data_IF_056127065927
#
_entry.id   IF_056127065927
#
_cell.length_a   1.000
_cell.length_b   1.000
_cell.length_c   1.000
_cell.angle_alpha   90.00
_cell.angle_beta   90.00
_cell.angle_gamma   90.00
#
_symmetry.space_group_name_H-M   'P 1'
#
loop_
_entity.id
_entity.type
_entity.pdbx_description
1 polymer ?
#
# COMPACT_ATOMS: atom_id res chain seq x y z
N UNK A 1 -22.75 -49.94 10.15
CA UNK A 1 -21.68 -48.98 9.42
C UNK A 1 -22.30 -47.93 9.50
N UNK A 2 -20.95 -47.27 10.46
CA UNK A 2 -21.46 -46.06 11.26
C UNK A 2 -20.83 -45.09 10.30
N UNK A 3 -21.16 -44.01 9.94
CA UNK A 3 -20.90 -42.88 9.13
C UNK A 3 -20.74 -41.75 10.15
N UNK A 4 -19.01 -41.47 10.27
CA UNK A 4 -18.36 -40.89 11.39
C UNK A 4 -18.37 -39.28 10.20
N UNK A 5 -19.36 -38.54 10.56
CA UNK A 5 -19.23 -36.95 9.92
C UNK A 5 -17.98 -36.54 11.12
N UNK A 6 -16.80 -35.81 10.23
CA UNK A 6 -15.38 -35.08 10.43
C UNK A 6 -16.63 -33.57 10.52
N UNK A 7 -16.73 -32.87 11.67
CA UNK A 7 -16.95 -31.58 11.68
C UNK A 7 -15.63 -30.81 11.79
N UNK A 8 -15.34 -30.00 10.38
CA UNK A 8 -13.75 -28.78 10.20
C UNK A 8 -14.32 -28.04 10.89
N UNK A 9 -14.06 -27.76 11.92
CA UNK A 9 -14.01 -26.69 12.78
C UNK A 9 -13.38 -25.48 12.48
N UNK A 10 -13.62 -24.26 11.50
CA UNK A 10 -13.33 -23.61 11.27
C UNK A 10 -12.83 -22.40 12.35
N UNK A 11 -11.60 -22.28 13.01
CA UNK A 11 -11.19 -21.24 14.12
C UNK A 11 -11.45 -19.95 13.34
N UNK A 12 -12.55 -19.07 13.24
CA UNK A 12 -13.02 -17.94 13.36
C UNK A 12 -11.45 -17.16 14.70
N UNK A 13 -10.55 -16.80 14.09
CA UNK A 13 -9.10 -16.39 15.22
C UNK A 13 -10.04 -14.90 15.08
N UNK A 14 -10.82 -14.32 16.06
CA UNK A 14 -11.33 -13.29 16.41
C UNK A 14 -10.02 -12.48 17.16
N UNK A 15 -9.20 -11.47 16.44
CA UNK A 15 -8.07 -10.52 16.80
C UNK A 15 -9.11 -9.91 17.50
N UNK A 16 -8.83 -9.81 18.81
CA UNK A 16 -9.08 -8.93 20.26
C UNK A 16 -8.49 -7.87 19.56
N UNK A 17 -8.94 -6.62 19.07
CA UNK A 17 -8.34 -5.70 19.05
C UNK A 17 -8.36 -4.86 20.21
N UNK A 18 -7.19 -4.41 20.92
CA UNK A 18 -6.95 -3.40 21.54
C UNK A 18 -8.16 -2.23 21.63
N UNK A 19 -8.51 -2.00 22.75
CA UNK A 19 -9.82 -0.47 22.73
C UNK A 19 -9.24 0.25 22.02
N UNK A 20 -9.60 1.37 21.58
CA UNK A 20 -9.28 2.34 20.10
C UNK A 20 -8.64 3.41 21.37
N UNK A 21 -7.25 3.26 21.22
CA UNK A 21 -6.41 4.59 21.99
C UNK A 21 -7.39 5.97 22.06
N UNK A 22 -6.80 6.35 23.12
CA UNK A 22 -7.99 7.46 23.59
C UNK A 22 -6.86 8.86 23.05
N UNK A 23 -7.64 9.78 22.03
CA UNK A 23 -7.10 11.20 21.27
C UNK A 23 -6.42 11.68 22.09
N UNK A 24 -5.14 12.26 21.75
CA UNK A 24 -4.95 13.45 21.98
C UNK A 24 -5.55 15.16 21.75
N UNK A 25 -5.94 15.09 20.42
CA UNK A 25 -6.34 15.60 19.72
C UNK A 25 -7.37 15.39 18.72
N UNK A 26 -8.61 16.07 18.36
CA UNK A 26 -9.99 15.78 17.67
C UNK A 26 -9.62 16.76 16.29
N UNK A 27 -9.82 15.89 15.09
CA UNK A 27 -9.76 16.95 13.53
C UNK A 27 -11.10 16.96 13.39
N UNK A 28 -11.84 18.00 12.99
CA UNK A 28 -12.90 17.76 12.65
C UNK A 28 -13.54 19.12 11.25
N UNK A 29 -13.76 18.88 10.26
CA UNK A 29 -13.96 19.80 9.38
C UNK A 29 -15.15 20.78 9.25
N UNK A 30 -16.37 20.44 10.98
CA UNK A 30 -17.67 20.68 11.10
C UNK A 30 -16.62 22.00 12.07
N UNK A 31 -15.94 22.10 12.74
CA UNK A 31 -15.23 23.04 13.61
C UNK A 31 -15.11 22.70 15.37
N UNK A 32 -16.04 21.36 14.96
CA UNK A 32 -16.13 20.67 16.58
C UNK A 32 -15.04 19.21 17.15
N UNK A 33 -13.75 19.82 16.65
CA UNK A 33 -12.50 19.36 16.84
C UNK A 33 -11.83 20.94 17.23
N UNK A 34 -10.41 19.88 17.65
CA UNK A 34 -9.09 20.86 18.16
C UNK A 34 -9.02 21.37 16.89
N UNK A 35 -8.81 21.17 15.81
CA UNK A 35 -8.20 21.66 14.30
C UNK A 35 -9.19 21.26 13.09
N UNK A 36 -9.66 21.72 12.10
CA UNK A 36 -10.19 21.93 11.55
C UNK A 36 -9.36 21.11 9.89
N UNK A 37 -8.54 21.14 10.19
CA UNK A 37 -6.86 20.27 9.45
C UNK A 37 -6.05 19.48 9.73
N UNK A 38 -6.91 18.53 9.41
CA UNK A 38 -5.32 17.29 9.41
C UNK A 38 -3.72 17.69 9.64
N UNK A 39 -3.58 18.28 8.41
CA UNK A 39 -2.71 19.26 8.73
C UNK A 39 -1.98 19.85 9.81
N UNK A 40 -2.62 20.70 9.90
CA UNK A 40 -2.42 21.55 11.31
C UNK A 40 -2.34 20.83 12.32
N UNK A 41 -3.25 19.35 12.70
CA UNK A 41 -2.55 18.70 14.03
C UNK A 41 -1.24 18.05 14.15
N UNK A 42 -1.41 17.35 13.06
CA UNK A 42 -0.05 16.98 12.80
C UNK A 42 1.11 17.98 12.84
N UNK A 43 1.24 19.13 12.50
CA UNK A 43 2.51 20.35 12.67
C UNK A 43 1.90 20.26 14.46
N UNK A 44 1.16 20.65 14.83
CA UNK A 44 0.91 20.73 16.40
C UNK A 44 1.65 19.00 17.18
N UNK A 45 1.78 18.11 16.51
CA UNK A 45 2.27 16.78 17.13
C UNK A 45 3.38 17.03 17.91
N UNK A 46 4.07 16.62 18.57
CA UNK A 46 5.16 17.00 19.63
C UNK A 46 6.24 16.14 18.48
N UNK A 47 7.75 17.24 18.67
CA UNK A 47 8.33 16.41 18.00
C UNK A 47 9.15 14.74 18.41
N UNK A 48 9.64 14.06 18.03
CA UNK A 48 9.87 12.80 18.51
C UNK A 48 11.14 12.96 18.75
N UNK A 49 11.48 13.45 20.18
CA UNK A 49 12.92 13.48 20.45
C UNK A 49 13.57 12.35 21.50
N UNK A 50 12.27 11.00 22.06
CA UNK A 50 12.48 10.30 22.84
C UNK A 50 12.33 9.10 22.17
N UNK A 51 12.56 8.12 21.31
CA UNK A 51 11.70 6.81 21.50
C UNK A 51 11.21 6.11 22.41
N UNK A 52 11.17 6.53 23.92
CA UNK A 52 9.88 6.24 24.88
C UNK A 52 8.53 7.16 25.07
N UNK A 53 8.77 8.38 24.09
CA UNK A 53 7.92 9.03 23.96
C UNK A 53 6.45 8.45 23.55
N UNK A 54 5.15 8.16 24.66
CA UNK A 54 4.00 8.17 23.88
C UNK A 54 3.62 7.94 22.88
N UNK A 55 2.82 7.27 21.41
CA UNK A 55 2.34 8.14 20.80
C UNK A 55 1.18 8.78 20.76
N UNK A 56 1.45 9.99 19.72
CA UNK A 56 0.42 10.99 19.42
C UNK A 56 -0.75 10.66 18.86
N UNK A 57 -1.72 10.61 19.19
CA UNK A 57 -2.95 10.18 18.55
C UNK A 57 -4.00 11.12 17.96
N UNK A 58 -4.47 11.10 16.91
CA UNK A 58 -4.84 12.23 15.87
C UNK A 58 -6.09 11.43 15.45
N UNK A 59 -7.41 12.16 16.48
CA UNK A 59 -8.79 11.24 15.85
C UNK A 59 -8.78 11.68 14.96
N UNK A 60 -9.67 11.55 13.72
CA UNK A 60 -9.74 12.01 12.65
C UNK A 60 -11.80 12.25 12.36
N UNK A 61 -12.72 12.72 12.40
CA UNK A 61 -14.01 12.60 12.70
C UNK A 61 -14.33 12.44 11.20
N UNK A 62 -14.96 11.74 10.73
CA UNK A 62 -15.89 11.86 9.41
C UNK A 62 -15.99 13.03 8.42
N UNK A 63 -15.64 13.06 7.15
CA UNK A 63 -15.80 14.16 6.26
C UNK A 63 -14.75 14.30 5.35
N UNK A 64 -14.91 14.72 4.68
CA UNK A 64 -13.57 15.23 3.46
C UNK A 64 -12.88 16.05 3.81
N UNK A 65 -11.52 15.78 3.74
CA UNK A 65 -10.57 17.04 4.26
C UNK A 65 -9.89 17.07 2.65
N UNK A 66 -9.95 18.22 2.10
CA UNK A 66 -9.18 18.63 0.69
C UNK A 66 -8.21 19.09 1.07
N UNK A 67 -6.94 18.26 1.37
CA UNK A 67 -5.58 18.91 1.70
C UNK A 67 -4.89 17.89 1.36
N UNK A 68 -3.56 18.61 1.44
CA UNK A 68 -2.14 17.46 1.30
C UNK A 68 -1.77 17.67 2.23
N UNK A 69 -1.34 16.85 3.06
CA UNK A 69 -0.61 16.29 4.17
C UNK A 69 0.97 15.84 3.44
N UNK A 70 1.47 16.44 4.47
CA UNK A 70 3.25 15.82 4.82
C UNK A 70 3.72 16.33 6.26
N UNK A 71 3.88 15.15 6.80
CA UNK A 71 4.35 14.12 7.86
C UNK A 71 5.97 14.48 7.98
N UNK A 72 6.38 15.57 8.04
CA UNK A 72 7.89 15.89 8.74
C UNK A 72 8.66 14.80 8.83
N UNK A 73 9.63 13.97 8.53
CA UNK A 73 10.72 13.11 9.49
C UNK A 73 11.53 13.35 11.02
N UNK A 74 10.93 14.69 11.44
CA UNK A 74 11.27 14.56 12.88
C UNK A 74 9.73 14.76 13.45
N UNK A 75 8.60 14.41 12.67
CA UNK A 75 7.07 14.38 13.60
C UNK A 75 6.58 13.01 13.29
N UNK A 76 7.42 11.93 13.60
CA UNK A 76 7.69 10.34 13.70
C UNK A 76 6.21 10.08 15.00
N UNK A 77 5.93 8.67 15.60
CA UNK A 77 5.84 8.01 16.28
C UNK A 77 3.95 8.81 16.58
N UNK A 78 3.32 9.30 15.12
CA UNK A 78 1.68 9.61 15.41
C UNK A 78 0.94 8.60 15.24
N UNK A 79 -0.34 8.43 15.40
CA UNK A 79 -1.37 7.33 15.05
C UNK A 79 -2.50 8.61 14.73
N UNK A 80 -2.54 8.34 12.83
CA UNK A 80 -3.50 8.97 12.27
C UNK A 80 -4.90 7.95 12.93
N UNK A 81 -6.08 8.76 13.50
CA UNK A 81 -7.25 7.05 13.73
C UNK A 81 -8.77 8.03 13.06
N UNK A 82 -9.00 7.75 11.74
CA UNK A 82 -10.10 7.86 11.11
C UNK A 82 -11.39 7.14 12.11
N UNK A 83 -13.11 7.93 12.26
CA UNK A 83 -13.78 7.54 12.62
C UNK A 83 -14.64 6.14 11.78
N UNK A 84 -14.32 6.40 10.55
CA UNK A 84 -14.80 5.24 9.54
C UNK A 84 -13.48 5.59 7.94
N UNK A 85 -13.82 4.17 7.95
CA UNK A 85 -12.85 3.81 6.44
C UNK A 85 -13.32 4.49 5.44
N UNK A 86 -14.83 4.66 5.19
CA UNK A 86 -15.12 5.00 3.69
C UNK A 86 -16.03 6.65 3.86
N UNK A 87 -15.86 7.09 5.11
CA UNK A 87 -16.04 8.26 5.61
C UNK A 87 -15.42 9.22 5.84
N UNK A 88 -13.71 9.01 6.30
CA UNK A 88 -12.82 9.82 6.68
C UNK A 88 -12.06 9.90 5.24
N UNK A 89 -12.33 10.80 4.77
CA UNK A 89 -11.36 10.61 3.36
C UNK A 89 -10.42 11.97 3.02
N UNK A 90 -9.17 11.86 3.35
CA UNK A 90 -7.87 12.72 2.90
C UNK A 90 -8.11 12.90 1.58
N UNK A 91 -7.89 13.97 0.75
CA UNK A 91 -8.22 13.56 -0.79
C UNK A 91 -7.35 15.34 -1.34
N UNK A 92 -6.64 14.71 -2.73
CA UNK A 92 -6.24 16.12 -3.45
C UNK A 92 -6.48 15.78 -5.07
N UNK A 93 -5.92 15.97 -5.81
CA UNK A 93 -5.55 16.12 -7.17
C UNK A 93 -4.86 16.52 -7.94
N UNK A 94 -3.29 16.47 -7.79
CA UNK A 94 -2.01 16.25 -8.24
C UNK A 94 -1.95 15.26 -8.78
N UNK A 95 -1.72 16.01 -10.22
CA UNK A 95 -0.96 14.81 -10.90
C UNK A 95 0.31 14.91 -11.92
N UNK A 96 1.08 14.28 -12.84
CA UNK A 96 2.55 14.68 -12.79
C UNK A 96 2.34 15.84 -13.75
N UNK A 97 1.80 15.42 -14.91
CA UNK A 97 2.10 16.57 -15.72
C UNK A 97 1.09 18.18 -15.71
N UNK A 98 1.44 18.21 -14.26
CA UNK A 98 0.90 19.78 -13.98
C UNK A 98 1.56 20.62 -14.11
N UNK A 99 1.76 22.09 -14.27
CA UNK A 99 2.86 22.93 -14.47
C UNK A 99 2.86 22.86 -13.06
N UNK A 100 4.64 23.29 -13.05
CA UNK A 100 5.22 23.74 -11.28
C UNK A 100 5.07 25.33 -11.32
N UNK A 101 5.64 26.42 -10.03
CA UNK A 101 5.60 27.80 -9.95
C UNK A 101 6.91 27.94 -11.23
N UNK A 102 8.49 27.14 -11.83
CA UNK A 102 9.00 27.27 -12.57
C UNK A 102 8.99 26.99 -13.86
N UNK A 103 7.63 26.55 -14.04
CA UNK A 103 6.75 26.41 -15.72
C UNK A 103 7.10 24.99 -16.38
N UNK A 104 8.27 24.07 -14.99
CA UNK A 104 8.23 22.63 -16.05
C UNK A 104 7.35 22.05 -15.21
N UNK A 105 6.97 20.42 -15.29
CA UNK A 105 6.15 19.73 -15.35
C UNK A 105 6.45 19.29 -13.19
N UNK A 106 5.74 19.03 -12.84
CA UNK A 106 5.66 18.84 -11.34
C UNK A 106 6.27 17.23 -10.95
N UNK A 107 5.86 16.23 -11.95
CA UNK A 107 6.54 15.03 -12.03
C UNK A 107 5.48 14.33 -11.01
N UNK A 108 5.82 13.16 -11.18
CA UNK A 108 5.35 12.13 -10.42
C UNK A 108 5.41 11.92 -8.32
N UNK A 109 6.65 12.31 -8.20
CA UNK A 109 7.26 12.74 -6.93
C UNK A 109 6.68 13.73 -6.02
N UNK A 110 5.99 14.82 -6.97
CA UNK A 110 5.32 16.08 -6.03
C UNK A 110 3.90 15.71 -6.31
N UNK A 111 3.26 14.83 -6.47
CA UNK A 111 2.12 14.87 -6.72
C UNK A 111 0.96 14.16 -5.45
N UNK A 112 1.76 13.22 -4.49
CA UNK A 112 1.08 12.63 -3.05
C UNK A 112 0.11 13.50 -2.69
N UNK A 113 -1.14 13.19 -2.45
CA UNK A 113 -2.12 13.74 -1.65
C UNK A 113 -1.58 13.49 -0.17
N UNK A 114 -0.71 12.24 0.46
CA UNK A 114 -0.08 12.47 1.93
C UNK A 114 1.21 11.63 1.86
N UNK A 115 1.93 12.59 1.77
CA UNK A 115 3.87 12.10 2.16
C UNK A 115 4.11 12.00 3.48
N UNK A 116 4.25 11.02 4.05
CA UNK A 116 5.16 10.49 5.33
C UNK A 116 6.38 10.23 5.13
N UNK A 117 7.61 10.92 5.79
CA UNK A 117 8.50 11.16 6.13
C UNK A 117 9.06 10.76 7.40
N UNK A 118 8.15 10.85 8.29
CA UNK A 118 8.37 10.77 9.68
C UNK A 118 8.37 8.64 9.91
N UNK A 119 8.76 8.63 11.18
CA UNK A 119 9.45 7.44 10.99
C UNK A 119 8.01 6.60 12.06
N UNK A 120 7.67 5.57 11.96
CA UNK A 120 6.83 3.92 13.80
C UNK A 120 5.27 5.09 13.35
N UNK A 121 5.10 5.94 11.96
CA UNK A 121 3.57 6.10 11.82
C UNK A 121 2.24 5.06 12.34
N UNK A 122 1.20 5.07 12.24
CA UNK A 122 -0.09 4.41 11.88
C UNK A 122 -0.99 5.17 11.61
N UNK A 123 -1.72 4.45 10.53
CA UNK A 123 -2.72 5.05 10.00
C UNK A 123 -4.06 4.44 9.92
N UNK A 124 -4.96 4.76 10.12
CA UNK A 124 -5.89 3.55 10.51
C UNK A 124 -7.32 3.93 10.40
N UNK A 125 -8.10 3.11 9.40
CA UNK A 125 -9.40 2.86 9.39
C UNK A 125 -9.82 4.93 9.21
N UNK A 126 -9.18 4.90 7.57
CA UNK A 126 -9.05 6.31 6.50
C UNK A 126 -9.31 5.79 5.22
N UNK A 127 -9.10 6.80 4.33
CA UNK A 127 -9.36 6.81 3.26
C UNK A 127 -8.36 7.79 2.69
N UNK A 128 -7.49 7.37 1.54
CA UNK A 128 -6.07 8.24 1.19
C UNK A 128 -6.84 7.98 -0.45
N UNK A 129 -7.02 9.70 -1.15
CA UNK A 129 -7.85 9.55 -2.61
C UNK A 129 -6.31 9.91 -3.09
N UNK A 130 -6.27 10.18 -4.48
CA UNK A 130 -6.03 11.24 -5.45
C UNK A 130 -7.07 10.97 -6.58
N UNK A 131 -7.90 12.13 -6.20
CA UNK A 131 -9.40 12.87 -7.40
C UNK A 131 -8.84 13.21 -8.45
N UNK A 132 -7.27 12.76 -8.95
CA UNK A 132 -6.98 13.42 -10.62
C UNK A 132 -7.58 13.16 -11.36
N UNK A 133 -7.89 11.80 -10.71
CA UNK A 133 -9.26 11.04 -12.43
C UNK A 133 -8.19 9.83 -13.01
N UNK A 134 -8.39 9.39 -14.32
CA UNK A 134 -8.29 8.37 -15.41
C UNK A 134 -7.44 9.59 -16.09
N UNK A 135 -5.95 8.44 -16.22
CA UNK A 135 -5.06 9.02 -17.12
C UNK A 135 -5.26 9.18 -18.46
N UNK A 136 -5.36 10.31 -18.96
CA UNK A 136 -5.48 10.78 -20.24
C UNK A 136 -5.71 12.23 -20.53
N UNK A 137 -6.06 12.49 -22.13
CA UNK A 137 -6.68 13.96 -22.66
C UNK A 137 -8.05 14.51 -21.53
N UNK A 138 -7.50 15.74 -21.01
CA UNK A 138 -8.68 17.00 -20.69
C UNK A 138 -9.07 17.87 -21.32
N UNK A 139 -10.47 18.64 -21.32
CA UNK A 139 -10.81 19.38 -22.32
C UNK A 139 -9.83 21.12 -22.03
N UNK A 140 -9.92 21.39 -20.69
CA UNK A 140 -9.28 22.01 -20.00
C UNK A 140 -7.49 21.77 -19.31
N UNK A 141 -6.37 21.80 -20.22
CA UNK A 141 -5.45 21.82 -19.18
C UNK A 141 -4.57 20.18 -19.95
N UNK A 142 -3.50 20.29 -18.69
CA UNK A 142 -2.34 19.14 -19.40
C UNK A 142 -3.33 17.83 -19.20
N UNK A 143 -3.01 16.94 -19.75
CA UNK A 143 -3.16 15.65 -19.79
C UNK A 143 -3.03 14.74 -18.19
N UNK A 144 -4.31 14.30 -18.16
CA UNK A 144 -3.73 13.23 -17.05
C UNK A 144 -2.79 12.35 -17.02
N UNK A 145 -1.62 12.58 -15.63
CA UNK A 145 -0.51 11.33 -15.74
C UNK A 145 -0.66 10.88 -14.45
N UNK A 146 0.49 10.23 -13.48
CA UNK A 146 0.71 9.27 -12.70
C UNK A 146 0.59 10.70 -11.73
N UNK A 147 -0.53 9.69 -10.79
CA UNK A 147 -1.06 10.82 -9.75
C UNK A 147 -1.41 9.84 -8.14
N UNK A 148 -0.42 10.02 -7.24
CA UNK A 148 0.09 10.00 -6.00
C UNK A 148 -1.09 9.92 -4.85
N UNK A 149 -1.66 8.69 -4.28
CA UNK A 149 -2.62 8.98 -3.21
C UNK A 149 -1.57 9.16 -1.91
N UNK A 150 -0.87 7.84 -1.75
CA UNK A 150 0.48 8.09 -0.82
C UNK A 150 2.02 7.73 -1.41
N UNK A 151 2.73 8.56 -0.41
CA UNK A 151 4.02 8.14 -0.40
C UNK A 151 4.93 8.50 0.52
N UNK A 152 5.55 7.11 0.95
CA UNK A 152 5.85 6.73 2.26
C UNK A 152 7.20 6.98 2.08
N UNK A 153 7.56 7.42 2.45
CA UNK A 153 9.65 7.32 2.95
C UNK A 153 9.45 7.03 4.60
N UNK A 154 9.29 7.30 5.24
CA UNK A 154 9.77 6.94 6.83
C UNK A 154 9.72 5.31 6.78
N UNK A 155 10.10 4.74 7.86
CA UNK A 155 10.23 3.46 8.24
C UNK A 155 9.18 3.03 9.18
N UNK A 156 8.93 1.96 9.64
CA UNK A 156 8.01 1.60 10.16
C UNK A 156 7.05 2.15 10.13
N UNK A 157 6.02 2.36 8.93
CA UNK A 157 5.22 2.71 9.04
C UNK A 157 3.90 1.08 8.82
N UNK A 158 2.67 1.38 9.89
CA UNK A 158 1.86 0.88 9.50
C UNK A 158 0.46 1.48 8.91
N UNK A 159 0.15 0.82 7.80
CA UNK A 159 -1.77 1.29 7.32
C UNK A 159 -2.49 -0.12 7.87
N UNK A 160 -3.63 0.35 8.43
CA UNK A 160 -4.73 -0.26 9.12
C UNK A 160 -6.27 -0.36 8.66
N UNK A 161 -6.49 -1.29 8.03
CA UNK A 161 -8.08 -0.90 7.53
C UNK A 161 -8.19 0.40 6.98
N UNK A 162 -7.47 0.68 5.76
CA UNK A 162 -7.36 1.64 4.87
C UNK A 162 -7.69 1.57 3.79
N UNK A 163 -8.28 2.82 2.93
CA UNK A 163 -8.48 2.74 1.75
C UNK A 163 -8.10 3.58 0.80
N UNK A 164 -6.87 3.46 -0.43
CA UNK A 164 -6.06 4.09 -1.13
C UNK A 164 -6.52 3.69 -2.63
N UNK A 165 -7.10 5.16 -3.14
CA UNK A 165 -7.60 4.99 -4.18
C UNK A 165 -7.44 6.13 -5.26
N UNK A 166 -6.91 5.54 -6.20
CA UNK A 166 -6.03 5.85 -7.75
C UNK A 166 -6.24 5.55 -8.60
N UNK A 167 -5.65 5.85 -9.70
CA UNK A 167 -4.88 4.94 -10.94
C UNK A 167 -3.94 4.80 -11.19
N UNK A 168 -2.98 5.84 -12.08
CA UNK A 168 -1.56 5.07 -12.53
C UNK A 168 -1.14 5.50 -11.20
N UNK A 169 0.19 5.01 -10.65
CA UNK A 169 0.84 5.66 -9.78
C UNK A 169 0.51 5.75 -8.16
N UNK A 170 -0.25 4.84 -7.92
CA UNK A 170 -1.79 4.84 -6.43
C UNK A 170 -0.77 5.13 -5.25
N UNK A 171 0.20 4.03 -5.04
CA UNK A 171 1.22 3.89 -3.73
C UNK A 171 2.52 3.85 -4.44
N UNK A 172 3.12 5.25 -3.98
CA UNK A 172 4.51 5.12 -3.83
C UNK A 172 5.63 4.57 -2.12
N UNK A 173 5.83 3.20 -2.41
CA UNK A 173 6.45 2.67 -1.05
C UNK A 173 7.67 2.43 -1.39
N UNK A 174 8.62 4.15 -1.06
CA UNK A 174 9.97 4.81 -1.88
C UNK A 174 11.36 3.60 -1.03
N UNK A 175 10.86 3.88 0.41
CA UNK A 175 11.94 3.14 1.14
C UNK A 175 11.47 2.89 2.62
N UNK A 176 12.42 2.14 3.44
CA UNK A 176 12.05 1.73 4.62
C UNK A 176 11.04 0.68 4.72
N UNK A 177 10.29 0.19 5.78
CA UNK A 177 9.44 -0.96 5.96
C UNK A 177 8.08 -0.21 6.11
N UNK A 178 7.23 -1.62 5.56
CA UNK A 178 6.10 -0.93 5.56
C UNK A 178 4.84 -2.18 5.36
N UNK A 179 3.82 -1.95 6.53
CA UNK A 179 3.24 -3.12 7.16
C UNK A 179 1.71 -2.93 6.71
N UNK A 180 0.80 -3.32 5.41
CA UNK A 180 0.02 -2.69 5.27
C UNK A 180 -1.41 -4.19 5.66
N UNK A 181 -2.41 -3.67 6.31
CA UNK A 181 -3.27 -5.16 6.88
C UNK A 181 -4.87 -4.74 6.88
N UNK A 182 -5.57 -5.29 5.81
CA UNK A 182 -6.91 -5.10 6.03
C UNK A 182 -7.15 -4.21 5.03
N UNK A 183 -6.12 -3.72 4.04
CA UNK A 183 -6.82 -2.69 3.19
C UNK A 183 -7.13 -2.73 2.15
N UNK A 184 -7.41 -1.66 1.54
CA UNK A 184 -8.30 -1.95 0.28
C UNK A 184 -7.61 -0.93 -0.75
N UNK A 185 -7.04 -1.28 -1.87
CA UNK A 185 -5.93 -0.54 -3.05
C UNK A 185 -6.56 -0.74 -4.18
N UNK A 186 -6.55 0.21 -4.82
CA UNK A 186 -7.08 0.47 -6.67
C UNK A 186 -6.08 1.20 -6.85
N UNK A 187 -6.62 0.67 -8.48
CA UNK A 187 -5.62 1.67 -8.80
C UNK A 187 -5.18 0.64 -10.60
N UNK A 188 -4.48 1.31 -11.70
CA UNK A 188 -4.51 0.65 -12.70
C UNK A 188 -2.96 0.04 -13.48
N UNK A 189 -2.20 1.31 -13.57
CA UNK A 189 -0.83 1.22 -13.97
C UNK A 189 0.53 1.08 -13.33
N UNK A 190 1.02 0.06 -12.67
CA UNK A 190 1.85 0.36 -11.80
C UNK A 190 1.58 1.16 -10.09
N UNK A 191 -0.02 0.74 -10.03
CA UNK A 191 -0.18 1.62 -8.86
C UNK A 191 0.39 0.86 -7.09
N UNK A 192 1.13 0.19 -7.42
CA UNK A 192 2.13 -0.19 -6.26
C UNK A 192 3.73 -0.36 -6.66
N UNK A 193 4.68 0.52 -5.89
CA UNK A 193 5.58 0.91 -6.43
C UNK A 193 6.49 1.63 -5.57
N UNK A 194 7.65 1.39 -5.81
CA UNK A 194 8.86 2.13 -5.31
C UNK A 194 10.31 0.75 -4.65
N UNK A 195 10.66 1.19 -3.64
CA UNK A 195 12.03 0.37 -3.23
C UNK A 195 12.04 -0.36 -1.57
N UNK A 196 10.79 0.63 -1.43
CA UNK A 196 10.68 -0.14 0.30
C UNK A 196 10.46 -1.68 -0.01
N UNK A 197 11.23 -2.44 2.10
CA UNK A 197 10.43 -3.37 2.06
C UNK A 197 8.75 -3.43 2.59
N UNK A 198 8.21 -4.26 1.91
CA UNK A 198 6.45 -3.63 2.36
C UNK A 198 5.77 -5.22 2.24
N UNK A 199 4.60 -5.33 3.58
CA UNK A 199 4.07 -6.66 3.72
C UNK A 199 2.78 -6.11 3.46
N UNK A 200 2.13 -6.86 2.73
CA UNK A 200 0.26 -6.37 2.16
C UNK A 200 0.06 -7.87 2.68
N UNK A 201 -1.26 -7.92 3.82
CA UNK A 201 -1.70 -8.91 4.63
C UNK A 201 -3.11 -8.43 4.60
N UNK A 202 -3.75 -9.72 4.43
CA UNK A 202 -5.11 -9.79 3.89
C UNK A 202 -5.91 -8.59 3.46
N UNK A 203 -4.97 -8.02 2.32
CA UNK A 203 -5.18 -6.56 1.43
C UNK A 203 -6.32 -7.25 0.11
N UNK A 204 -7.05 -5.93 0.18
CA UNK A 204 -8.06 -6.09 -1.48
C UNK A 204 -7.61 -5.53 -2.43
N UNK A 205 -6.66 -5.93 -3.32
CA UNK A 205 -5.99 -5.43 -4.07
C UNK A 205 -7.34 -5.06 -5.53
N UNK A 206 -7.21 -4.16 -6.08
CA UNK A 206 -8.76 -3.77 -7.14
C UNK A 206 -8.01 -3.07 -8.38
N UNK A 207 -8.20 -3.60 -9.64
CA UNK A 207 -7.97 -3.50 -10.92
C UNK A 207 -8.80 -2.16 -11.58
N UNK A 208 -8.53 -1.67 -11.65
CA UNK A 208 -10.07 -0.41 -12.20
C UNK A 208 -9.30 -0.61 -13.93
N UNK A 209 -8.68 -0.73 -14.53
CA UNK A 209 -8.30 -0.58 -16.13
C UNK A 209 -7.32 -1.70 -16.22
N UNK A 210 -6.99 -1.76 -17.50
CA UNK A 210 -5.89 -2.86 -17.70
C UNK A 210 -4.33 -2.10 -17.34
N UNK A 211 -3.24 -2.95 -16.85
CA UNK A 211 -2.13 -2.76 -16.14
C UNK A 211 -1.35 -3.31 -15.55
N UNK A 212 -1.06 -3.07 -14.46
CA UNK A 212 0.12 -3.61 -13.76
C UNK A 212 -0.11 -3.17 -12.09
N UNK A 213 -0.05 -4.45 -11.75
CA UNK A 213 -0.49 -4.24 -9.99
C UNK A 213 0.89 -3.98 -9.57
N UNK A 214 2.06 -4.36 -9.70
CA UNK A 214 3.34 -3.66 -9.19
C UNK A 214 4.42 -3.18 -9.72
N UNK A 215 5.41 -2.36 -9.15
CA UNK A 215 6.43 -2.04 -10.08
C UNK A 215 7.86 -1.43 -8.98
N UNK A 216 8.03 -2.81 -8.58
CA UNK A 216 9.33 -2.57 -7.73
C UNK A 216 10.40 -2.27 -7.99
N UNK A 217 11.24 -1.55 -7.62
CA UNK A 217 12.52 -1.00 -7.63
C UNK A 217 13.33 -1.53 -6.67
N UNK A 218 13.11 -2.77 -5.87
CA UNK A 218 14.18 -3.38 -5.36
C UNK A 218 16.03 -3.12 -5.11
N UNK A 219 16.53 -2.46 -4.30
CA UNK A 219 17.91 -2.82 -4.35
C UNK A 219 18.16 -3.98 -4.63
N UNK A 220 19.71 -3.57 -5.19
CA UNK A 220 20.12 -5.37 -4.79
C UNK A 220 19.93 -6.21 -3.79
N UNK A 221 20.62 -5.46 -2.32
CA UNK A 221 21.57 -6.38 -1.97
C UNK A 221 20.29 -6.15 -0.83
N UNK A 222 19.35 -5.79 -0.59
CA UNK A 222 18.04 -5.56 0.10
C UNK A 222 17.03 -6.76 -0.01
N UNK A 223 16.91 -7.37 0.90
CA UNK A 223 16.65 -8.75 0.99
C UNK A 223 15.34 -9.75 0.64
N UNK A 224 14.41 -8.32 1.08
CA UNK A 224 12.95 -8.21 0.40
C UNK A 224 12.72 -7.19 -0.29
N UNK A 225 11.82 -6.92 -0.98
CA UNK A 225 10.51 -6.03 -1.82
C UNK A 225 9.16 -6.36 -1.27
N UNK A 226 8.42 -6.77 -2.15
CA UNK A 226 6.88 -6.54 -1.67
C UNK A 226 6.41 -8.18 -1.50
N UNK A 227 5.73 -8.59 -0.24
CA UNK A 227 4.91 -9.59 -0.17
C UNK A 227 3.88 -9.17 0.31
N UNK A 228 3.22 -10.63 -0.47
CA UNK A 228 1.65 -10.34 -0.39
C UNK A 228 0.82 -11.42 0.11
N UNK A 229 0.79 -11.62 1.21
CA UNK A 229 0.29 -12.73 1.82
C UNK A 229 -1.53 -12.32 2.17
N UNK A 230 -2.38 -13.40 1.77
CA UNK A 230 -3.57 -14.25 2.13
C UNK A 230 -4.59 -12.72 1.42
N UNK A 231 -3.75 -12.15 0.24
CA UNK A 231 -4.92 -11.13 -0.37
C UNK A 231 -5.57 -11.26 -1.34
N UNK A 232 -7.05 -10.61 -1.86
CA UNK A 232 -7.81 -11.34 -2.88
C UNK A 232 -7.07 -9.98 -4.01
N UNK A 233 -7.23 -10.52 -4.91
CA UNK A 233 -7.21 -9.54 -6.62
C UNK A 233 -8.40 -9.39 -6.88
N UNK A 234 -8.83 -8.56 -7.33
CA UNK A 234 -10.21 -8.45 -8.24
C UNK A 234 -9.63 -7.25 -9.28
N UNK A 235 -10.86 -7.19 -10.24
CA UNK A 235 -10.66 -6.18 -11.54
C UNK A 235 -12.60 -5.94 -11.49
N UNK A 236 -12.33 -4.46 -12.74
CA UNK A 236 -13.49 -4.18 -13.19
C UNK A 236 -13.70 -5.28 -13.96
N UNK A 237 -14.69 -5.14 -14.79
CA UNK A 237 -15.10 -6.25 -16.16
C UNK A 237 -14.72 -6.10 -17.17
N UNK A 238 -13.83 -6.90 -18.11
CA UNK A 238 -13.53 -7.33 -19.16
C UNK A 238 -11.81 -7.09 -18.58
N UNK A 239 -11.51 -6.01 -17.59
CA UNK A 239 -10.01 -5.86 -17.25
C UNK A 239 -8.98 -6.86 -17.40
N UNK A 240 -8.06 -7.10 -17.70
CA UNK A 240 -6.53 -8.12 -17.63
C UNK A 240 -5.84 -7.24 -17.07
N UNK A 241 -4.35 -7.57 -16.10
CA UNK A 241 -3.68 -7.47 -15.57
C UNK A 241 -2.10 -7.97 -15.43
N UNK A 242 -1.23 -7.51 -15.11
CA UNK A 242 -0.35 -8.43 -14.77
C UNK A 242 0.18 -8.06 -12.99
N UNK A 243 0.83 -8.82 -12.46
CA UNK A 243 0.88 -9.06 -11.27
C UNK A 243 2.28 -7.83 -11.10
N UNK A 244 2.91 -7.90 -11.48
CA UNK A 244 3.91 -6.41 -11.79
C UNK A 244 4.99 -6.67 -12.84
N UNK A 245 5.93 -5.50 -12.93
CA UNK A 245 6.96 -5.65 -13.96
C UNK A 245 8.27 -4.79 -13.48
N UNK A 246 8.93 -5.03 -13.47
CA UNK A 246 10.64 -4.36 -12.75
C UNK A 246 10.72 -3.13 -13.42
N UNK A 247 10.51 -1.83 -12.44
CA UNK A 247 11.18 -0.82 -12.43
C UNK A 247 12.79 -0.57 -12.50
N UNK A 248 13.39 -1.71 -11.51
CA UNK A 248 14.63 -1.81 -11.53
C UNK A 248 14.98 -3.01 -11.54
N UNK A 249 16.19 -3.76 -11.64
CA UNK A 249 16.60 -4.56 -12.36
C UNK A 249 16.39 -6.04 -11.29
N UNK A 250 16.48 -5.47 -10.14
CA UNK A 250 16.23 -6.52 -8.73
C UNK A 250 14.79 -5.98 -8.11
N UNK A 251 14.26 -5.98 -9.12
CA UNK A 251 12.79 -6.17 -8.58
C UNK A 251 12.44 -7.33 -7.93
N UNK A 252 11.69 -7.17 -6.46
CA UNK A 252 11.47 -8.35 -5.77
C UNK A 252 9.43 -8.36 -5.11
N UNK A 253 9.00 -9.29 -5.84
CA UNK A 253 7.41 -9.23 -5.34
C UNK A 253 7.07 -10.86 -5.08
N UNK A 254 6.74 -11.45 -4.21
CA UNK A 254 5.93 -12.44 -4.03
C UNK A 254 4.28 -12.00 -3.53
N UNK A 255 3.70 -13.18 -4.20
CA UNK A 255 2.25 -13.08 -3.63
C UNK A 255 2.04 -14.65 -2.74
N UNK A 256 1.66 -14.86 -1.86
CA UNK A 256 1.20 -16.05 -1.37
C UNK A 256 -0.35 -16.24 -0.84
N UNK A 257 -0.57 -17.33 -1.09
CA UNK A 257 -1.83 -17.84 -0.81
C UNK A 257 -2.75 -16.86 -1.01
N UNK A 258 -2.88 -16.14 -2.18
CA UNK A 258 -3.50 -15.18 -2.49
C UNK A 258 -5.05 -15.49 -3.47
N UNK A 259 -5.73 -15.29 -3.79
CA UNK A 259 -7.04 -15.04 -4.08
C UNK A 259 -7.08 -14.71 -5.82
N UNK A 260 -6.88 -15.05 -6.79
CA UNK A 260 -6.97 -14.09 -7.97
C UNK A 260 -8.22 -14.24 -9.07
N UNK A 261 -8.54 -13.05 -9.36
CA UNK A 261 -9.83 -13.38 -10.07
C UNK A 261 -9.34 -13.29 -11.60
N UNK A 262 -10.25 -13.78 -12.45
CA UNK A 262 -10.08 -13.65 -14.48
C UNK A 262 -9.37 -12.14 -14.58
N UNK A 263 -8.96 -11.34 -14.02
CA UNK A 263 -8.42 -9.99 -14.31
C UNK A 263 -6.85 -10.43 -14.13
N UNK A 264 -6.62 -11.15 -13.45
CA UNK A 264 -4.98 -11.32 -13.52
C UNK A 264 -4.82 -12.15 -15.10
N UNK A 265 -3.33 -11.98 -15.75
CA UNK A 265 -3.29 -12.42 -16.72
C UNK A 265 -2.45 -14.02 -16.98
N UNK A 266 -2.46 -14.67 -17.36
CA UNK A 266 -2.01 -16.25 -17.96
C UNK A 266 -0.56 -16.05 -17.35
N UNK A 267 0.08 -15.48 -18.13
CA UNK A 267 1.74 -14.78 -17.85
C UNK A 267 2.14 -14.48 -17.15
N UNK A 268 1.12 -13.73 -16.26
CA UNK A 268 1.58 -12.89 -14.54
C UNK A 268 2.37 -12.04 -14.25
N UNK A 269 3.19 -12.02 -15.04
CA UNK A 269 4.75 -10.64 -14.85
C UNK A 269 4.96 -10.49 -16.52
N UNK A 270 5.80 -9.44 -16.45
CA UNK A 270 5.66 -8.76 -17.64
C UNK A 270 7.75 -8.36 -17.51
N UNK A 271 8.33 -8.22 -18.41
CA UNK A 271 9.22 -8.00 -18.13
C UNK A 271 9.70 -6.53 -18.29
N UNK A 272 9.12 -5.87 -18.75
CA UNK A 272 9.29 -3.98 -18.96
C UNK A 272 9.58 -3.93 -20.18
N UNK A 273 10.16 -4.53 -21.05
CA UNK A 273 11.36 -4.70 -22.31
C UNK A 273 12.44 -4.59 -21.98
N UNK A 274 12.85 -5.15 -20.89
CA UNK A 274 14.32 -5.41 -19.79
C UNK A 274 14.22 -6.70 -19.97
N UNK A 275 14.81 -7.93 -21.06
CA UNK A 275 15.26 -9.07 -20.88
C UNK A 275 16.43 -9.53 -20.09
N UNK A 276 16.90 -8.56 -19.67
CA UNK A 276 17.97 -8.77 -18.68
C UNK A 276 17.70 -8.86 -17.19
N UNK A 277 16.71 -8.23 -16.93
CA UNK A 277 15.88 -8.13 -15.95
C UNK A 277 15.05 -9.57 -15.60
N UNK A 278 14.99 -10.44 -16.22
CA UNK A 278 14.49 -11.56 -15.83
C UNK A 278 15.24 -12.54 -15.62
N UNK A 279 16.85 -12.52 -15.34
CA UNK A 279 17.91 -13.21 -14.96
C UNK A 279 17.89 -12.36 -13.78
N UNK A 280 17.26 -11.38 -13.00
CA UNK A 280 17.83 -10.62 -11.58
C UNK A 280 16.65 -10.23 -10.98
N UNK A 281 15.57 -10.46 -11.69
CA UNK A 281 14.21 -9.84 -10.76
C UNK A 281 13.90 -11.32 -9.73
N UNK A 282 13.58 -11.49 -8.57
CA UNK A 282 12.61 -12.29 -8.00
C UNK A 282 11.32 -12.06 -7.95
N UNK A 283 10.44 -12.83 -8.51
CA UNK A 283 8.87 -12.98 -8.77
C UNK A 283 8.46 -14.02 -8.51
N UNK A 284 7.94 -14.16 -7.82
CA UNK A 284 7.38 -15.52 -7.07
C UNK A 284 5.87 -15.75 -6.38
N UNK A 285 5.33 -17.03 -6.86
CA UNK A 285 4.19 -17.31 -6.30
C UNK A 285 3.85 -18.25 -5.49
N UNK A 286 3.35 -19.10 -4.20
CA UNK A 286 2.82 -19.74 -3.90
C UNK A 286 1.26 -20.24 -2.81
N UNK A 287 0.93 -21.19 -3.16
CA UNK A 287 -0.55 -21.52 -2.89
C UNK A 287 -1.91 -20.00 -3.16
N UNK A 288 -1.81 -19.80 -4.60
CA UNK A 288 -2.47 -18.88 -4.81
C UNK A 288 -3.63 -19.38 -5.67
N UNK A 289 -5.27 -18.89 -5.37
CA UNK A 289 -6.11 -19.60 -5.55
C UNK A 289 -6.98 -19.01 -7.07
N UNK A 290 -7.71 -19.51 -7.25
CA UNK A 290 -8.94 -18.89 -8.34
C UNK A 290 -8.19 -18.97 -9.65
N UNK A 291 -9.56 -18.56 -10.52
CA UNK A 291 -9.03 -18.40 -11.97
C UNK A 291 -8.26 -17.77 -12.58
N UNK A 292 -7.34 -16.66 -12.19
CA UNK A 292 -6.15 -16.19 -12.30
C UNK A 292 -4.98 -16.82 -11.41
N UNK A 293 -4.88 -17.99 -10.93
CA UNK A 293 -3.81 -18.35 -10.40
C UNK A 293 -3.43 -19.78 -11.02
N UNK A 294 -2.90 -19.18 -12.39
CA UNK A 294 -2.29 -20.45 -13.41
C UNK A 294 -0.85 -20.70 -13.03
N UNK A 295 -0.02 -21.46 -12.12
CA UNK A 295 1.00 -21.26 -12.05
C UNK A 295 1.59 -22.07 -13.49
N UNK A 296 1.11 -22.53 -14.32
CA UNK A 296 1.69 -23.43 -15.60
C UNK A 296 1.43 -22.54 -16.65
N UNK A 297 1.12 -21.35 -16.34
CA UNK A 297 1.42 -20.61 -17.77
C UNK A 297 1.96 -19.43 -17.48
N UNK A 298 2.46 -18.98 -16.02
CA UNK A 298 3.80 -18.05 -16.10
C UNK A 298 4.77 -18.40 -16.61
N UNK A 299 4.84 -16.57 -17.17
CA UNK A 299 6.58 -16.25 -17.65
C UNK A 299 7.51 -17.83 -17.40
N UNK A 300 8.39 -17.90 -18.23
CA UNK A 300 9.45 -19.05 -17.88
C UNK A 300 10.69 -18.39 -16.74
N UNK A 301 10.69 -17.35 -16.30
CA UNK A 301 11.85 -16.27 -15.35
C UNK A 301 11.05 -16.45 -13.86
N UNK A 302 9.93 -16.64 -13.89
CA UNK A 302 8.97 -16.65 -12.74
C UNK A 302 9.70 -18.06 -11.83
N UNK A 303 9.72 -17.35 -10.19
CA UNK A 303 10.65 -18.51 -9.34
C UNK A 303 9.65 -19.17 -8.75
N UNK A 304 9.57 -20.45 -8.82
CA UNK A 304 8.46 -21.30 -7.80
C UNK A 304 8.97 -21.42 -6.08
N UNK A 305 8.31 -21.28 -5.33
CA UNK A 305 8.23 -21.27 -4.09
C UNK A 305 8.04 -22.70 -3.39
N UNK A 306 9.10 -23.26 -2.66
CA UNK A 306 8.52 -24.26 -1.73
C UNK A 306 7.80 -23.76 -0.66
N UNK A 307 6.97 -24.82 0.48
CA UNK A 307 6.73 -24.66 1.60
C UNK A 307 7.65 -24.03 2.68
N UNK A 308 8.80 -24.37 2.72
CA UNK A 308 9.95 -24.56 3.87
C UNK A 308 10.24 -23.07 3.36
N UNK A 309 10.68 -22.37 2.22
CA UNK A 309 10.94 -21.00 1.58
C UNK A 309 9.99 -20.04 2.06
N UNK A 310 8.32 -20.48 2.37
CA UNK A 310 7.40 -19.61 2.54
C UNK A 310 7.20 -19.49 4.01
N UNK A 311 7.84 -20.79 4.74
CA UNK A 311 8.26 -20.35 6.24
C UNK A 311 9.23 -18.97 6.52
N UNK A 312 10.27 -18.81 5.62
CA UNK A 312 10.97 -16.98 5.97
C UNK A 312 10.09 -16.05 5.74
N UNK A 313 9.18 -15.99 4.96
CA UNK A 313 7.78 -14.99 4.46
C UNK A 313 6.92 -14.40 5.55
N UNK A 314 6.97 -14.48 6.82
CA UNK A 314 6.13 -13.83 7.64
C UNK A 314 6.47 -12.22 8.21
N UNK A 315 5.69 -11.84 8.50
CA UNK A 315 5.38 -10.11 9.36
C UNK A 315 7.03 -9.71 9.71
N UNK A 316 7.35 -10.46 10.57
CA UNK A 316 8.34 -10.24 11.98
C UNK A 316 9.35 -10.86 10.81
N UNK A 317 9.57 -11.65 10.32
CA UNK A 317 10.78 -11.93 9.60
C UNK A 317 11.06 -10.91 8.13
N UNK A 318 10.25 -10.35 7.44
CA UNK A 318 10.74 -9.79 6.00
C UNK A 318 10.71 -8.29 6.90
N UNK A 319 9.92 -7.76 7.33
CA UNK A 319 9.98 -6.53 8.30
C UNK A 319 11.03 -6.15 9.50
N UNK A 320 11.49 -6.91 9.75
CA UNK A 320 12.11 -7.55 11.46
C UNK A 320 13.38 -6.37 11.06
N UNK A 321 14.37 -6.56 10.18
CA UNK A 321 15.16 -5.70 9.95
C UNK A 321 16.92 -6.03 11.34
N UNK A 322 17.53 -5.35 11.41
CA UNK A 322 18.12 -5.65 12.21
C UNK A 322 17.83 -5.22 13.76
N UNK A 323 16.39 -4.48 14.06
CA UNK A 323 15.74 -4.13 15.22
C UNK A 323 15.12 -4.89 15.77
N UNK A 324 14.85 -5.74 14.75
CA UNK A 324 13.71 -6.96 14.93
C UNK A 324 12.08 -6.31 15.28
N UNK A 325 12.02 -5.34 14.45
CA UNK A 325 11.04 -4.62 14.32
C UNK A 325 9.33 -5.58 13.76
N UNK A 326 8.64 -6.06 14.74
CA UNK A 326 7.28 -6.60 14.63
C UNK A 326 6.17 -5.93 14.64
N UNK A 327 5.10 -5.42 13.40
CA UNK A 327 4.16 -4.65 13.69
C UNK A 327 3.16 -5.22 14.24
N UNK A 328 3.09 -6.73 14.62
CA UNK A 328 2.17 -7.54 15.46
C UNK A 328 2.22 -7.63 16.55
N UNK A 329 3.27 -6.53 16.84
CA UNK A 329 3.64 -6.46 18.16
C UNK A 329 3.52 -4.88 18.88
N UNK A 330 2.51 -4.48 19.43
CA UNK A 330 2.39 -3.06 19.76
C UNK A 330 3.96 -2.56 20.19
#
# INVERSE_FOLDING_TARGET
>A
MSLRCLLVGACLQTTLWAASPKPDVIVATDGTGQYKSLQEAISAAPMKTDPATPRWVIFVKAGTYNERIYVQRERGNIHVLGADREKTVIAYNLYANLPGPDGKIIGTFRTPTVQVDGDGMIWENLTLANTAGEPGPRPDGPAVAQALALRADGDRLVFRHCRFLGWQDTILVNRGRHYFVDCYIEGSVDFIFGAATSYFDHCHIHVVKDGYITAASTPKDQPYGYVFADCQITGADGVKTYLGRPWRDFAKTVFLRTEMSAAVRPEGWHNWNKPPAEQTTFYAEFGSTGPGASPATRVPWAKPLTAEATAALTPGKVLGGVDGWNPLQP
#
